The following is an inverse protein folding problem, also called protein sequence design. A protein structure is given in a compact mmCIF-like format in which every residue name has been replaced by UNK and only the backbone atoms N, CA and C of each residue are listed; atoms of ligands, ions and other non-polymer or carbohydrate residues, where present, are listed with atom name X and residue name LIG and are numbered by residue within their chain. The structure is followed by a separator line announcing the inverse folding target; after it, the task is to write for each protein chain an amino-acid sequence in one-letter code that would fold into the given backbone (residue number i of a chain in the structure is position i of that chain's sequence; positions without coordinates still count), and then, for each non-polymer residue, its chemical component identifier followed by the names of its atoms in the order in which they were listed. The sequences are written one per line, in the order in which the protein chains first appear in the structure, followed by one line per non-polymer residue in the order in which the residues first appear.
data_IF_051210240176
#
_entry.id   IF_051210240176
#
_cell.length_a   1.000
_cell.length_b   1.000
_cell.length_c   1.000
_cell.angle_alpha   90.00
_cell.angle_beta   90.00
_cell.angle_gamma   90.00
#
_symmetry.space_group_name_H-M   'P 1'
#
loop_
_entity.id
_entity.type
_entity.pdbx_description
1 polymer ?
#
# COMPACT_ATOMS: atom_id res chain seq x y z
N UNK A 1 32.42 -39.33 -44.12
CA UNK A 1 32.58 -38.13 -43.34
C UNK A 1 31.30 -36.59 -44.00
N UNK A 2 30.63 -36.10 -42.87
CA UNK A 2 30.06 -35.29 -42.99
C UNK A 2 28.78 -35.54 -41.84
N UNK A 3 28.20 -35.10 -40.94
CA UNK A 3 27.37 -34.59 -39.98
C UNK A 3 26.44 -33.57 -40.67
N UNK A 4 25.32 -33.72 -40.99
CA UNK A 4 24.50 -32.40 -40.86
C UNK A 4 23.78 -32.09 -40.01
N UNK A 5 23.88 -31.73 -38.45
CA UNK A 5 22.80 -31.45 -37.87
C UNK A 5 22.21 -29.86 -38.67
N UNK A 6 20.91 -29.97 -39.38
CA UNK A 6 20.09 -28.91 -39.43
C UNK A 6 19.07 -28.32 -38.45
N UNK A 7 19.48 -27.42 -37.62
CA UNK A 7 18.69 -26.85 -36.77
C UNK A 7 17.11 -27.13 -36.21
N UNK A 8 16.79 -27.27 -35.40
CA UNK A 8 15.53 -27.20 -35.17
C UNK A 8 14.96 -25.91 -35.04
N UNK A 9 14.21 -24.85 -36.17
CA UNK A 9 14.10 -24.16 -36.58
C UNK A 9 12.88 -23.63 -34.65
N UNK A 10 13.02 -22.76 -33.74
CA UNK A 10 12.10 -22.47 -32.51
C UNK A 10 11.68 -21.36 -33.46
N UNK A 11 10.30 -21.60 -33.63
CA UNK A 11 9.34 -21.05 -33.87
C UNK A 11 9.15 -19.53 -33.11
N UNK A 12 10.07 -18.68 -33.73
CA UNK A 12 10.31 -16.79 -33.18
C UNK A 12 8.64 -16.56 -32.91
N UNK A 13 8.20 -16.58 -31.58
CA UNK A 13 7.40 -15.64 -30.98
C UNK A 13 7.64 -14.29 -31.40
N UNK A 14 7.71 -13.38 -32.31
CA UNK A 14 7.22 -12.07 -32.33
C UNK A 14 6.69 -11.49 -30.75
N UNK A 15 7.69 -11.07 -29.56
CA UNK A 15 6.66 -10.70 -28.79
C UNK A 15 5.93 -9.28 -28.68
N UNK A 16 4.36 -9.14 -27.83
CA UNK A 16 3.12 -8.97 -28.62
C UNK A 16 3.40 -7.54 -28.01
N UNK A 17 4.49 -6.75 -27.12
CA UNK A 17 4.73 -5.99 -26.53
C UNK A 17 6.31 -5.21 -26.79
N UNK A 18 6.82 -4.34 -27.16
CA UNK A 18 8.23 -3.67 -26.60
C UNK A 18 8.58 -3.53 -25.07
N UNK A 19 7.88 -3.20 -24.31
CA UNK A 19 8.30 -3.37 -23.15
C UNK A 19 7.16 -3.90 -22.10
N UNK A 20 7.17 -4.57 -20.95
CA UNK A 20 6.21 -4.64 -20.04
C UNK A 20 6.47 -4.49 -18.55
N UNK A 21 6.02 -3.45 -18.00
CA UNK A 21 5.65 -3.05 -16.50
C UNK A 21 5.11 -3.66 -15.87
N UNK A 22 4.84 -4.59 -14.37
CA UNK A 22 4.21 -5.07 -13.93
C UNK A 22 4.83 -4.74 -12.62
N UNK A 23 3.61 -4.23 -11.83
CA UNK A 23 3.10 -3.75 -10.34
C UNK A 23 2.38 -4.86 -9.61
N UNK A 24 2.99 -5.31 -8.75
CA UNK A 24 2.36 -6.39 -8.43
C UNK A 24 2.46 -6.65 -6.67
N UNK A 25 1.14 -6.76 -6.18
CA UNK A 25 1.16 -7.33 -4.54
C UNK A 25 2.39 -8.03 -4.56
N UNK A 26 2.85 -8.32 -3.24
CA UNK A 26 3.32 -9.36 -2.70
C UNK A 26 4.85 -9.63 -3.63
N UNK A 27 5.23 -8.71 -4.31
CA UNK A 27 6.76 -8.67 -5.28
C UNK A 27 7.37 -7.70 -3.77
N UNK A 28 7.78 -7.81 -2.85
CA UNK A 28 8.19 -6.65 -1.64
C UNK A 28 10.00 -7.07 -1.45
N UNK A 29 10.19 -8.21 -1.80
CA UNK A 29 11.75 -8.78 -2.18
C UNK A 29 12.57 -8.74 -3.00
N UNK A 30 13.29 -8.35 -3.56
CA UNK A 30 14.55 -8.49 -4.51
C UNK A 30 14.35 -9.66 -5.37
N UNK A 31 13.99 -11.01 -4.54
CA UNK A 31 13.84 -11.95 -4.93
C UNK A 31 13.17 -12.40 -5.95
N UNK A 32 11.68 -12.34 -5.31
CA UNK A 32 10.44 -11.88 -5.81
C UNK A 32 10.04 -11.43 -6.77
N UNK A 33 10.65 -10.44 -7.03
CA UNK A 33 10.46 -9.14 -8.33
C UNK A 33 11.31 -9.86 -9.52
N UNK A 34 12.33 -10.49 -8.98
CA UNK A 34 13.20 -11.42 -9.98
C UNK A 34 12.47 -12.71 -10.33
N UNK A 35 12.43 -13.41 -9.64
CA UNK A 35 11.16 -14.35 -9.94
C UNK A 35 10.00 -14.15 -10.97
N UNK A 36 9.55 -13.12 -10.67
CA UNK A 36 8.42 -12.79 -11.60
C UNK A 36 8.91 -12.26 -12.59
N UNK A 37 9.86 -11.35 -12.64
CA UNK A 37 9.96 -10.82 -14.06
C UNK A 37 10.84 -12.01 -15.19
N UNK A 38 11.28 -13.12 -14.46
CA UNK A 38 11.85 -14.12 -15.26
C UNK A 38 10.74 -15.05 -15.53
N UNK A 39 9.60 -15.35 -15.00
CA UNK A 39 8.44 -16.05 -15.33
C UNK A 39 7.65 -15.29 -16.60
N UNK A 40 7.57 -13.54 -16.11
CA UNK A 40 6.94 -13.35 -17.56
C UNK A 40 7.90 -12.79 -19.05
N UNK A 41 9.46 -13.34 -18.55
CA UNK A 41 10.10 -13.33 -19.70
C UNK A 41 9.52 -14.47 -20.25
N UNK A 42 9.54 -15.54 -19.36
CA UNK A 42 9.32 -17.17 -20.45
C UNK A 42 8.16 -17.10 -20.76
N UNK A 43 7.31 -16.08 -20.40
CA UNK A 43 5.69 -15.93 -21.30
C UNK A 43 5.75 -15.72 -22.38
N UNK A 44 7.08 -15.11 -22.91
CA UNK A 44 7.16 -14.22 -23.96
C UNK A 44 6.73 -12.97 -24.59
N UNK A 45 5.94 -12.43 -23.48
CA UNK A 45 5.02 -11.26 -23.56
C UNK A 45 5.50 -9.87 -24.16
N UNK A 46 6.87 -10.12 -23.86
CA UNK A 46 8.20 -8.59 -24.00
C UNK A 46 9.14 -9.41 -23.35
N UNK A 47 10.62 -9.05 -24.60
CA UNK A 47 11.96 -9.35 -24.72
C UNK A 47 12.58 -8.19 -23.20
N UNK A 48 11.95 -7.14 -22.90
CA UNK A 48 12.03 -6.21 -22.58
C UNK A 48 10.79 -6.49 -20.59
N UNK A 49 11.12 -6.66 -19.61
CA UNK A 49 10.52 -6.93 -18.61
C UNK A 49 10.60 -5.63 -17.37
N UNK A 50 10.03 -5.46 -16.66
CA UNK A 50 10.25 -4.57 -15.28
C UNK A 50 9.00 -4.75 -14.47
N UNK A 51 9.44 -5.94 -13.27
CA UNK A 51 8.27 -5.87 -12.23
C UNK A 51 9.13 -4.82 -10.93
N UNK A 52 7.69 -5.03 -10.48
CA UNK A 52 8.07 -3.39 -9.13
C UNK A 52 6.92 -3.99 -8.15
N UNK A 53 7.02 -3.80 -6.71
CA UNK A 53 5.80 -3.25 -5.69
C UNK A 53 4.72 -2.94 -6.39
N UNK A 54 3.47 -2.84 -6.18
CA UNK A 54 2.37 -2.42 -6.68
C UNK A 54 2.26 -0.97 -5.73
N UNK A 55 2.70 -0.70 -5.32
CA UNK A 55 3.00 0.38 -4.27
C UNK A 55 3.74 1.68 -5.19
N UNK A 56 4.51 1.14 -5.93
CA UNK A 56 5.63 2.23 -7.09
C UNK A 56 4.34 2.49 -8.14
N UNK A 57 3.78 1.76 -8.16
CA UNK A 57 2.55 2.24 -9.44
C UNK A 57 1.65 3.41 -8.71
N UNK A 58 1.06 3.41 -7.61
CA UNK A 58 0.43 4.03 -6.60
C UNK A 58 1.33 5.34 -6.57
N UNK A 59 2.37 5.31 -6.67
CA UNK A 59 3.10 6.48 -6.04
C UNK A 59 3.37 7.10 -7.62
N UNK A 60 3.51 6.37 -8.64
CA UNK A 60 3.75 7.18 -10.34
C UNK A 60 2.35 7.75 -10.74
N UNK A 61 1.42 7.27 -10.19
CA UNK A 61 -0.09 7.76 -10.35
C UNK A 61 -0.23 8.94 -10.27
N UNK A 62 0.41 9.08 -8.97
CA UNK A 62 -0.13 10.38 -7.97
C UNK A 62 1.11 11.80 -8.36
N UNK A 63 2.26 11.41 -9.07
CA UNK A 63 3.23 12.43 -9.19
C UNK A 63 3.73 12.48 -10.69
N UNK A 64 4.00 14.03 -11.24
CA UNK A 64 4.53 13.68 -12.51
C UNK A 64 5.99 13.92 -13.21
N UNK A 65 6.57 13.70 -11.71
CA UNK A 65 8.20 12.98 -11.64
C UNK A 65 8.44 12.04 -11.20
N UNK A 66 9.09 10.71 -11.16
CA UNK A 66 9.36 9.79 -10.60
C UNK A 66 9.78 10.65 -9.00
N UNK A 67 9.36 11.24 -8.75
CA UNK A 67 10.34 12.20 -7.02
C UNK A 67 9.87 12.08 -6.45
N UNK A 68 9.76 11.17 -4.90
CA UNK A 68 8.44 11.43 -3.82
C UNK A 68 9.14 10.36 -3.43
N UNK A 69 7.75 9.98 -2.28
CA UNK A 69 7.21 8.78 -1.39
C UNK A 69 5.54 8.55 -1.74
N UNK A 70 5.13 7.38 -1.56
CA UNK A 70 4.10 7.35 -1.36
C UNK A 70 4.32 5.66 0.48
N UNK A 71 2.94 6.24 0.86
CA UNK A 71 2.53 5.56 2.16
C UNK A 71 1.01 4.86 0.96
N UNK A 72 1.19 3.39 1.26
CA UNK A 72 -0.15 2.72 0.99
C UNK A 72 -0.63 1.93 2.34
N UNK A 73 -1.77 2.47 2.26
CA UNK A 73 -2.76 1.59 3.32
C UNK A 73 -4.02 0.77 2.99
N UNK A 74 -3.86 -0.11 2.79
CA UNK A 74 -4.57 -0.87 2.68
C UNK A 74 -5.14 -2.17 3.31
N UNK A 75 -5.39 -3.72 2.70
CA UNK A 75 -4.80 -4.55 4.24
C UNK A 75 -4.05 -4.65 4.94
N UNK A 76 -2.62 -4.20 4.52
CA UNK A 76 -1.83 -4.11 5.30
C UNK A 76 -0.90 -2.68 4.85
N UNK A 77 0.29 -2.24 5.34
CA UNK A 77 0.64 -1.31 5.20
C UNK A 77 2.31 -1.34 4.15
N UNK A 78 2.38 -0.32 3.12
CA UNK A 78 3.43 -0.31 2.53
C UNK A 78 4.21 1.02 2.38
N UNK A 79 5.61 1.22 2.22
CA UNK A 79 6.17 2.45 1.54
C UNK A 79 7.03 2.18 0.70
N UNK A 80 6.86 3.36 -0.27
CA UNK A 80 8.19 3.20 -1.37
C UNK A 80 8.49 4.17 -1.83
N UNK A 81 10.22 4.63 -1.94
CA UNK A 81 10.09 6.23 -2.54
C UNK A 81 10.64 5.93 -3.92
N UNK A 82 11.04 6.94 -4.87
CA UNK A 82 11.96 6.70 -6.07
C UNK A 82 12.17 8.73 -6.39
N UNK A 83 13.42 8.36 -7.32
CA UNK A 83 14.11 9.50 -7.29
C UNK A 83 14.25 9.35 -8.91
N UNK A 84 14.49 10.66 -9.69
CA UNK A 84 14.97 10.50 -11.37
C UNK A 84 15.64 9.74 -11.62
N UNK A 85 17.15 9.90 -11.07
CA UNK A 85 18.11 8.89 -10.87
C UNK A 85 17.70 7.37 -10.34
N UNK A 86 17.02 6.96 -10.72
CA UNK A 86 16.01 5.52 -9.96
C UNK A 86 16.57 5.41 -8.79
N UNK A 87 17.00 5.93 -8.22
CA UNK A 87 17.42 5.33 -6.25
C UNK A 87 15.96 5.41 -5.78
N UNK A 88 16.11 4.13 -5.34
CA UNK A 88 14.47 4.07 -4.41
C UNK A 88 14.66 3.59 -3.09
N UNK A 89 13.52 4.22 -2.05
CA UNK A 89 13.68 3.38 -0.72
C UNK A 89 12.62 2.60 -0.97
N UNK A 90 12.16 1.46 0.00
CA UNK A 90 11.35 0.87 -0.06
C UNK A 90 11.65 -0.18 1.50
N UNK A 91 10.30 -0.84 2.17
CA UNK A 91 10.82 -1.68 3.10
C UNK A 91 10.21 -3.06 2.33
N UNK A 92 10.52 -4.29 3.41
CA UNK A 92 9.82 -5.17 3.23
C UNK A 92 8.29 -5.06 4.03
N UNK A 93 7.10 -5.45 3.24
CA UNK A 93 5.64 -4.98 3.60
C UNK A 93 5.50 -6.64 3.96
N UNK A 94 5.71 -7.62 5.06
CA UNK A 94 5.41 -8.60 4.96
C UNK A 94 4.48 -8.85 5.86
N UNK A 95 4.40 -7.98 6.71
CA UNK A 95 3.46 -8.19 7.84
C UNK A 95 4.19 -7.90 9.48
N UNK A 96 4.29 -8.45 10.62
CA UNK A 96 4.73 -8.81 11.78
C UNK A 96 6.28 -9.06 11.91
N UNK A 97 6.31 -10.13 10.74
CA UNK A 97 7.79 -10.16 10.37
C UNK A 97 8.82 -9.19 9.85
N UNK A 98 8.10 -8.24 9.12
CA UNK A 98 9.17 -7.60 9.00
C UNK A 98 9.02 -5.79 9.42
N UNK A 99 7.95 -5.68 10.98
CA UNK A 99 7.66 -4.73 11.37
C UNK A 99 6.53 -3.85 11.37
N UNK A 100 5.55 -4.65 10.04
CA UNK A 100 4.70 -3.65 9.81
C UNK A 100 3.16 -3.48 10.46
N UNK A 101 3.09 -2.55 11.18
CA UNK A 101 1.77 -2.08 11.84
C UNK A 101 0.98 -1.24 11.60
N UNK A 102 -0.23 -1.66 11.19
CA UNK A 102 -1.67 -0.99 10.80
C UNK A 102 -2.18 -1.70 9.56
N UNK A 103 -2.92 -0.87 8.44
CA UNK A 103 -3.47 -1.37 7.43
C UNK A 103 -4.60 -1.81 8.18
N UNK A 104 -5.82 -2.36 7.21
CA UNK A 104 -7.18 -2.12 7.72
C UNK A 104 -7.27 -3.51 8.10
N UNK A 105 -6.54 -4.50 8.23
CA UNK A 105 -6.44 -5.73 8.64
C UNK A 105 -5.84 -6.01 9.69
N UNK A 106 -4.53 -4.80 10.28
CA UNK A 106 -3.90 -4.62 11.58
C UNK A 106 -5.11 -4.02 12.43
N UNK A 107 -5.42 -2.63 11.77
CA UNK A 107 -6.14 -1.94 12.62
C UNK A 107 -7.98 -2.98 13.34
N UNK A 108 -8.40 -3.64 12.36
CA UNK A 108 -9.43 -4.73 12.91
C UNK A 108 -8.99 -5.79 13.64
N UNK A 109 -7.87 -6.60 13.77
CA UNK A 109 -6.98 -6.81 14.76
C UNK A 109 -7.38 -6.02 15.70
N UNK A 110 -6.04 -4.45 16.34
CA UNK A 110 -5.88 -4.41 17.27
C UNK A 110 -7.06 -4.06 17.95
N UNK A 111 -8.81 -3.75 17.24
CA UNK A 111 -9.68 -2.98 17.59
C UNK A 111 -10.20 -4.14 18.22
N UNK A 112 -10.26 -5.55 17.78
CA UNK A 112 -10.92 -7.06 18.35
C UNK A 112 -10.20 -6.92 19.80
N UNK A 113 -8.56 -6.85 19.73
CA UNK A 113 -7.81 -7.23 20.74
C UNK A 113 -8.05 -6.16 22.43
N UNK A 114 -8.41 -4.49 21.73
CA UNK A 114 -8.65 -4.00 23.14
C UNK A 114 -10.29 -4.13 23.02
N UNK A 115 -11.25 -4.32 22.61
CA UNK A 115 -12.42 -4.49 22.55
C UNK A 115 -12.43 -5.90 23.51
N UNK A 116 -11.93 -7.20 23.45
CA UNK A 116 -11.74 -8.21 24.41
C UNK A 116 -11.25 -7.78 25.28
N UNK A 117 -10.09 -7.06 25.25
CA UNK A 117 -9.75 -6.77 27.09
C UNK A 117 -10.75 -5.53 27.67
N UNK A 118 -11.11 -4.95 27.14
CA UNK A 118 -12.74 -4.05 27.62
C UNK A 118 -13.56 -4.49 28.41
N UNK A 119 -13.69 -5.50 27.49
CA UNK A 119 -14.78 -6.69 27.85
C UNK A 119 -15.11 -7.02 29.14
N UNK A 120 -13.42 -7.73 29.32
CA UNK A 120 -12.70 -8.72 30.38
C UNK A 120 -12.73 -8.51 31.42
N UNK A 121 -11.78 -6.63 31.55
CA UNK A 121 -11.36 -6.07 32.40
C UNK A 121 -9.91 -5.80 32.58
N UNK A 122 -9.37 -6.71 31.42
CA UNK A 122 -7.81 -6.73 31.25
C UNK A 122 -7.32 -5.39 30.86
N UNK A 123 -8.28 -4.84 30.21
CA UNK A 123 -7.76 -3.20 29.96
C UNK A 123 -8.79 -1.93 30.11
N UNK A 124 -8.61 -0.89 29.36
CA UNK A 124 -9.70 0.78 29.82
C UNK A 124 -10.56 -0.07 29.38
N UNK A 125 -11.46 0.26 29.42
CA UNK A 125 -13.16 0.99 29.43
C UNK A 125 -13.15 1.37 27.62
N UNK A 126 -13.71 0.76 27.03
CA UNK A 126 -13.68 1.48 25.80
C UNK A 126 -14.99 1.09 24.96
N UNK A 127 -15.73 1.73 24.02
CA UNK A 127 -17.09 1.30 23.45
C UNK A 127 -16.82 0.96 22.21
N UNK A 128 -15.20 -0.07 21.69
CA UNK A 128 -15.01 -0.47 20.59
C UNK A 128 -15.62 -2.29 21.35
N UNK A 129 -15.86 -2.55 22.73
CA UNK A 129 -16.66 -3.51 23.09
C UNK A 129 -18.14 -4.20 23.11
N UNK A 130 -18.62 -2.54 22.58
CA UNK A 130 -20.11 -2.80 21.77
C UNK A 130 -20.35 -2.21 21.00
N UNK A 131 -19.41 -1.80 20.34
CA UNK A 131 -19.90 -1.13 18.77
C UNK A 131 -19.28 -2.41 17.82
N UNK A 132 -18.29 -3.24 18.26
CA UNK A 132 -17.54 -4.42 17.15
C UNK A 132 -19.27 -5.57 17.10
N UNK A 133 -19.32 -6.18 18.43
CA UNK A 133 -19.85 -7.01 18.22
C UNK A 133 -22.04 -6.96 17.68
N UNK A 134 -21.99 -5.51 17.60
CA UNK A 134 -23.41 -4.61 17.37
C UNK A 134 -23.09 -4.45 15.71
N UNK A 135 -22.18 -4.25 15.15
CA UNK A 135 -21.83 -4.37 13.93
C UNK A 135 -22.37 -5.94 13.20
N UNK A 136 -22.24 -6.78 13.74
CA UNK A 136 -22.42 -8.02 13.25
C UNK A 136 -24.06 -8.40 13.78
N UNK A 137 -24.37 -8.20 14.41
CA UNK A 137 -25.80 -8.27 15.29
C UNK A 137 -25.56 -9.10 16.29
N UNK A 138 -24.50 -8.97 17.11
CA UNK A 138 -24.19 -9.82 18.22
C UNK A 138 -24.67 -8.78 19.76
N UNK A 139 -24.65 -9.38 21.04
CA UNK A 139 -25.06 -8.56 22.01
C UNK A 139 -23.37 -8.47 22.58
N UNK A 140 -22.94 -9.47 22.65
CA UNK A 140 -21.21 -9.69 23.13
C UNK A 140 -20.20 -9.51 22.59
N UNK A 141 -18.81 -8.97 22.89
CA UNK A 141 -17.40 -9.30 22.70
C UNK A 141 -17.62 -10.84 22.62
N UNK A 142 -18.01 -11.75 24.22
CA UNK A 142 -18.09 -13.01 23.93
C UNK A 142 -18.60 -13.88 22.61
N UNK A 143 -19.60 -13.19 22.74
CA UNK A 143 -20.43 -14.02 21.26
C UNK A 143 -19.87 -13.34 19.95
N UNK A 144 -18.84 -12.13 19.87
CA UNK A 144 -18.24 -12.34 18.20
C UNK A 144 -17.31 -12.54 18.51
N UNK A 145 -16.00 -13.02 19.47
CA UNK A 145 -15.06 -14.05 19.71
C UNK A 145 -15.07 -15.49 19.27
N UNK A 146 -17.01 -15.95 19.52
CA UNK A 146 -17.01 -17.08 19.53
C UNK A 146 -17.58 -17.66 18.00
N UNK A 147 -17.88 -16.78 17.17
CA UNK A 147 -18.71 -16.46 16.27
C UNK A 147 -17.58 -16.69 15.01
N UNK A 148 -16.50 -15.45 15.48
CA UNK A 148 -15.30 -15.60 14.78
C UNK A 148 -14.76 -16.73 14.88
N UNK A 149 -14.49 -17.50 15.88
CA UNK A 149 -13.38 -18.22 16.45
C UNK A 149 -14.12 -19.80 15.59
N UNK A 150 -15.37 -19.84 15.51
CA UNK A 150 -16.07 -21.18 14.42
C UNK A 150 -16.30 -20.90 13.67
N UNK A 151 -16.04 -19.51 12.96
CA UNK A 151 -16.32 -18.91 11.66
C UNK A 151 -17.86 -19.51 11.21
N UNK A 152 -18.58 -18.26 12.31
CA UNK A 152 -19.77 -18.79 11.87
C UNK A 152 -20.06 -16.93 11.15
N UNK A 153 -18.76 -16.01 11.77
CA UNK A 153 -18.49 -14.78 10.93
C UNK A 153 -17.18 -15.10 10.15
N UNK A 154 -17.76 -15.49 8.87
CA UNK A 154 -16.08 -15.29 7.63
C UNK A 154 -15.34 -14.54 8.50
N UNK A 155 -13.96 -15.12 8.12
CA UNK A 155 -12.29 -14.47 8.50
C UNK A 155 -12.14 -13.32 7.32
N UNK A 156 -12.89 -12.80 6.54
CA UNK A 156 -12.72 -12.13 5.23
C UNK A 156 -13.35 -10.72 5.92
N UNK A 157 -14.55 -11.19 6.41
CA UNK A 157 -15.68 -9.74 7.23
C UNK A 157 -15.01 -9.24 8.29
N UNK A 158 -13.77 -9.29 8.81
CA UNK A 158 -12.65 -8.92 9.82
C UNK A 158 -12.56 -7.26 9.20
N UNK A 159 -12.36 -6.98 7.98
CA UNK A 159 -12.11 -5.88 7.27
C UNK A 159 -13.19 -4.41 7.36
N UNK A 160 -14.80 -5.33 7.85
CA UNK A 160 -15.34 -4.28 8.01
C UNK A 160 -15.67 -3.49 9.43
N UNK A 161 -14.18 -4.04 10.12
CA UNK A 161 -14.07 -3.52 11.55
C UNK A 161 -13.45 -2.54 11.67
N UNK A 162 -12.55 -1.99 11.03
CA UNK A 162 -11.90 -0.93 10.85
C UNK A 162 -12.40 0.24 10.14
N UNK A 163 -13.71 0.58 9.79
CA UNK A 163 -14.42 1.61 9.44
C UNK A 163 -15.24 1.86 10.89
N UNK A 164 -15.12 0.56 11.66
CA UNK A 164 -15.94 0.91 13.25
C UNK A 164 -15.23 1.17 13.84
N UNK A 165 -14.42 0.88 13.87
CA UNK A 165 -12.81 1.64 15.10
C UNK A 165 -12.90 3.13 14.61
N UNK A 166 -12.72 3.43 13.16
CA UNK A 166 -12.98 5.10 13.00
C UNK A 166 -14.14 5.66 13.07
N UNK A 167 -14.97 5.17 13.46
CA UNK A 167 -16.48 6.28 14.11
C UNK A 167 -16.24 6.19 15.39
N UNK A 168 -15.99 4.98 16.04
CA UNK A 168 -15.76 4.88 17.65
C UNK A 168 -14.55 6.33 18.04
N UNK A 169 -13.68 5.79 17.65
CA UNK A 169 -13.19 6.95 17.42
C UNK A 169 -13.21 8.36 17.21
N UNK A 170 -14.26 8.32 16.27
CA UNK A 170 -14.97 9.88 16.11
C UNK A 170 -15.62 10.20 16.93
N UNK A 171 -16.28 9.36 17.78
CA UNK A 171 -17.28 9.37 19.01
C UNK A 171 -16.37 9.89 20.35
N UNK A 172 -15.26 10.12 20.10
CA UNK A 172 -14.57 10.11 21.30
C UNK A 172 -13.90 9.32 22.12
N UNK A 173 -13.70 8.29 21.86
CA UNK A 173 -13.28 7.09 22.57
C UNK A 173 -12.17 7.21 22.45
N UNK A 174 -11.01 7.04 23.88
CA UNK A 174 -9.56 7.52 24.14
C UNK A 174 -8.54 6.00 23.47
N UNK A 175 -9.53 5.17 23.73
CA UNK A 175 -8.70 3.85 23.01
C UNK A 175 -8.45 3.75 21.41
N UNK A 176 -9.93 4.27 20.99
CA UNK A 176 -9.86 4.41 19.45
C UNK A 176 -9.40 4.82 18.67
N UNK A 177 -9.04 6.24 19.86
CA UNK A 177 -8.43 7.73 18.88
C UNK A 177 -6.99 7.16 19.21
N UNK A 178 -6.43 6.36 20.50
CA UNK A 178 -5.14 6.11 20.26
C UNK A 178 -4.40 5.20 19.23
N UNK A 179 -5.50 3.86 18.70
CA UNK A 179 -5.15 3.31 17.74
C UNK A 179 -4.89 4.65 16.80
N UNK A 180 -6.03 5.28 16.08
CA UNK A 180 -5.72 5.97 15.02
C UNK A 180 -4.76 6.65 14.81
N UNK A 181 -4.12 7.31 16.03
CA UNK A 181 -2.69 8.01 16.01
C UNK A 181 -2.14 7.20 16.10
N UNK A 182 -1.53 6.65 16.22
CA UNK A 182 -0.29 5.21 15.91
C UNK A 182 -0.44 4.75 14.61
N UNK A 183 -1.25 5.05 14.15
CA UNK A 183 -1.56 4.64 12.40
C UNK A 183 -1.15 6.24 11.82
N UNK A 184 -1.14 6.86 12.42
CA UNK A 184 -0.67 8.65 11.66
C UNK A 184 0.89 8.33 11.95
N UNK A 185 1.66 7.91 13.19
CA UNK A 185 2.98 8.19 13.73
C UNK A 185 3.49 6.58 12.86
N UNK A 186 3.22 5.30 12.46
CA UNK A 186 3.05 4.72 11.46
C UNK A 186 3.76 5.21 10.01
N UNK A 187 2.67 5.88 9.65
CA UNK A 187 2.43 6.44 8.03
C UNK A 187 3.70 7.75 8.21
N UNK A 188 3.72 8.30 8.98
CA UNK A 188 5.06 9.40 9.33
C UNK A 188 6.21 9.11 9.05
N UNK A 189 6.56 8.18 10.56
CA UNK A 189 7.79 7.02 10.20
C UNK A 189 8.22 6.38 8.72
N UNK A 190 7.49 5.62 8.30
CA UNK A 190 7.75 5.33 6.68
C UNK A 190 8.43 6.37 5.68
N UNK A 191 7.01 7.46 6.17
CA UNK A 191 7.65 8.65 5.00
C UNK A 191 8.67 9.38 5.32
N UNK A 192 8.58 9.83 6.64
CA UNK A 192 10.33 10.49 7.24
C UNK A 192 11.69 9.46 6.51
N UNK A 193 11.57 8.20 6.97
CA UNK A 193 12.38 7.43 6.80
C UNK A 193 13.08 6.99 5.15
N UNK A 194 11.64 7.03 4.37
CA UNK A 194 11.85 6.78 3.01
C UNK A 194 12.34 8.57 2.57
N UNK A 195 11.77 9.13 3.01
CA UNK A 195 12.17 10.77 2.39
C UNK A 195 14.11 10.59 2.75
N UNK A 196 14.38 10.53 4.02
CA UNK A 196 15.81 10.59 4.42
C UNK A 196 16.68 9.68 3.30
N UNK A 197 16.37 8.76 3.05
CA UNK A 197 17.12 7.58 2.25
C UNK A 197 17.25 7.75 0.97
N UNK A 198 16.27 8.64 0.51
CA UNK A 198 16.14 9.51 -0.65
C UNK A 198 16.93 11.13 -1.03
N UNK A 199 17.49 11.53 0.46
CA UNK A 199 17.83 12.58 0.81
C UNK A 199 16.77 13.64 0.55
N UNK A 200 15.61 13.46 0.36
CA UNK A 200 14.53 14.13 0.11
C UNK A 200 13.68 15.41 1.26
N UNK A 201 14.31 14.77 2.49
CA UNK A 201 13.90 15.35 4.05
C UNK A 201 14.05 17.55 3.60
N UNK A 202 14.95 17.79 3.18
CA UNK A 202 15.11 19.58 2.99
C UNK A 202 15.03 19.67 2.04
N UNK A 203 13.99 19.10 1.11
CA UNK A 203 13.73 19.54 -0.26
C UNK A 203 12.29 19.53 -0.53
N UNK A 204 11.58 20.12 -1.02
CA UNK A 204 9.95 20.01 -1.34
C UNK A 204 9.60 18.53 -2.48
N UNK A 205 8.98 18.03 -1.32
CA UNK A 205 8.85 16.43 -1.67
C UNK A 205 7.38 16.10 -1.39
N UNK A 206 7.05 15.16 -2.10
CA UNK A 206 5.63 14.94 -2.48
C UNK A 206 5.35 13.73 -1.34
N UNK A 207 4.13 13.38 -0.42
CA UNK A 207 4.05 12.42 0.12
C UNK A 207 2.92 11.91 -0.31
N UNK A 208 2.77 11.04 -1.09
CA UNK A 208 1.09 10.34 -1.59
C UNK A 208 0.88 9.38 -0.87
N UNK A 209 -0.46 10.12 -0.26
CA UNK A 209 -1.18 8.70 1.01
C UNK A 209 -2.77 8.03 -0.56
N UNK A 210 -2.55 6.53 -0.13
CA UNK A 210 -3.24 5.68 -1.11
C UNK A 210 -3.37 4.19 -0.09
N UNK A 211 -4.23 3.59 -0.36
CA UNK A 211 -4.91 2.43 -0.12
C UNK A 211 -6.23 2.94 0.99
N UNK A 212 -7.02 1.98 1.04
CA UNK A 212 -8.48 2.33 1.37
C UNK A 212 -8.79 2.97 2.46
N UNK A 213 -7.65 2.53 3.37
CA UNK A 213 -7.33 2.83 4.95
C UNK A 213 -7.10 4.70 4.84
N UNK A 214 -6.14 5.18 4.17
CA UNK A 214 -5.93 7.09 3.92
C UNK A 214 -6.85 7.50 3.31
N UNK A 215 -7.51 6.70 1.52
CA UNK A 215 -8.33 7.16 1.00
C UNK A 215 -9.98 7.23 1.67
N UNK A 216 -9.52 6.92 2.69
CA UNK A 216 -11.19 7.09 3.26
C UNK A 216 -11.04 8.68 4.60
N UNK A 217 -9.92 8.96 4.11
CA UNK A 217 -9.65 10.51 4.66
C UNK A 217 -10.70 10.64 5.97
N UNK A 218 -9.90 9.63 6.86
CA UNK A 218 -10.72 10.09 8.15
C UNK A 218 -10.18 11.33 9.01
N UNK A 219 -10.86 12.31 9.24
CA UNK A 219 -10.21 14.04 9.95
C UNK A 219 -9.31 13.13 10.96
N UNK A 220 -9.22 12.76 11.91
CA UNK A 220 -8.28 12.76 13.34
C UNK A 220 -7.44 11.71 12.42
N UNK A 221 -7.06 10.99 11.54
CA UNK A 221 -5.81 10.60 11.22
C UNK A 221 -5.01 11.48 9.90
N UNK A 222 -5.92 11.89 9.66
CA UNK A 222 -5.33 13.21 8.44
C UNK A 222 -4.94 14.30 9.18
N UNK A 223 -5.59 14.94 10.17
CA UNK A 223 -4.57 16.05 10.93
C UNK A 223 -4.03 15.13 11.78
N UNK A 224 -3.61 14.39 12.18
CA UNK A 224 -2.46 13.57 13.13
C UNK A 224 -1.44 13.69 11.88
N UNK A 225 -1.77 13.00 10.82
CA UNK A 225 -0.80 12.84 9.52
C UNK A 225 0.07 14.33 9.24
N UNK A 226 -0.51 14.95 9.51
CA UNK A 226 -0.23 16.61 8.76
C UNK A 226 0.67 17.27 10.00
N UNK A 227 0.37 17.45 11.28
CA UNK A 227 0.54 17.67 12.35
C UNK A 227 2.24 16.86 12.44
N UNK A 228 2.28 16.00 12.24
CA UNK A 228 3.93 14.46 12.85
C UNK A 228 4.63 14.97 11.06
N UNK A 229 4.00 15.34 10.02
CA UNK A 229 4.95 15.21 8.83
C UNK A 229 5.01 16.84 9.14
N UNK A 230 4.62 17.96 9.69
CA UNK A 230 5.31 19.44 9.80
C UNK A 230 6.75 19.10 10.50
N UNK A 231 6.42 18.33 11.64
CA UNK A 231 7.32 18.53 12.20
C UNK A 231 8.52 17.76 11.76
N UNK A 232 8.68 16.32 11.05
CA UNK A 232 9.60 15.48 10.97
C UNK A 232 10.30 15.92 9.88
N UNK A 233 9.35 16.12 8.59
CA UNK A 233 9.72 16.18 7.18
C UNK A 233 8.71 17.82 6.58
N UNK A 234 8.88 19.18 6.78
CA UNK A 234 8.52 20.45 6.84
C UNK A 234 7.99 20.52 5.63
N UNK A 235 8.73 20.33 5.12
CA UNK A 235 8.87 20.52 3.08
C UNK A 235 8.37 18.95 2.45
N UNK A 236 7.69 18.34 3.18
CA UNK A 236 6.86 17.39 2.46
C UNK A 236 5.63 17.85 2.14
N UNK A 237 5.32 17.83 0.60
CA UNK A 237 3.51 17.89 0.06
C UNK A 237 3.00 16.72 -0.03
N UNK A 238 1.64 16.80 0.98
CA UNK A 238 1.29 15.65 1.33
C UNK A 238 0.03 15.65 0.68
N UNK A 239 -0.25 14.84 -0.83
CA UNK A 239 -1.32 14.47 -1.81
C UNK A 239 -1.87 13.01 -1.62
N UNK A 240 -2.99 12.85 -2.11
CA UNK A 240 -3.78 11.77 -1.85
C UNK A 240 -4.39 11.11 -3.68
N UNK A 241 -3.84 9.67 -3.84
CA UNK A 241 -3.58 9.09 -4.92
C UNK A 241 -5.22 8.28 -4.90
N UNK A 242 -6.01 8.74 -5.68
CA UNK A 242 -7.60 8.57 -5.94
C UNK A 242 -7.17 7.73 -7.87
N UNK A 243 -6.20 7.86 -7.93
CA UNK A 243 -6.34 7.37 -9.74
C UNK A 243 -6.20 5.87 -9.89
N UNK A 244 -6.37 5.10 -10.55
CA UNK A 244 -6.07 3.77 -10.62
C UNK A 244 -4.81 3.48 -10.77
N UNK A 245 -4.18 2.20 -10.29
CA UNK A 245 -2.83 2.04 -10.11
C UNK A 245 -2.48 1.64 -11.63
N UNK A 246 -2.99 1.21 -12.54
CA UNK A 246 -2.97 0.69 -13.22
C UNK A 246 -2.41 1.92 -14.41
N UNK A 247 -2.84 2.98 -14.64
CA UNK A 247 -2.01 4.49 -14.73
C UNK A 247 -0.85 4.81 -14.26
N UNK A 248 -0.35 4.64 -13.38
CA UNK A 248 1.22 4.58 -12.52
C UNK A 248 2.23 3.23 -13.30
N UNK A 249 1.06 2.32 -13.38
CA UNK A 249 2.24 1.03 -14.30
C UNK A 249 2.64 1.27 -15.65
N UNK A 250 1.47 2.41 -16.32
CA UNK A 250 1.92 2.62 -17.63
C UNK A 250 2.78 3.93 -17.84
N UNK A 251 2.52 4.99 -16.50
CA UNK A 251 3.72 5.90 -16.79
C UNK A 251 5.17 5.49 -16.19
N UNK A 252 5.23 4.33 -15.34
CA UNK A 252 6.39 3.39 -15.44
C UNK A 252 6.86 2.82 -16.36
N UNK A 253 6.11 2.27 -17.38
CA UNK A 253 6.65 1.58 -18.72
C UNK A 253 7.06 2.99 -19.74
N UNK A 254 6.59 4.35 -19.89
CA UNK A 254 6.72 5.30 -20.37
C UNK A 254 8.23 5.92 -19.80
N UNK A 255 8.43 5.98 -18.77
CA UNK A 255 9.41 6.33 -17.84
C UNK A 255 10.65 5.57 -18.69
N UNK A 256 10.62 4.07 -18.43
CA UNK A 256 11.78 2.86 -18.76
C UNK A 256 12.05 3.51 -20.41
N UNK A 257 11.49 3.28 -21.34
CA UNK A 257 11.35 3.86 -22.43
C UNK A 257 11.60 5.18 -23.30
N UNK A 258 12.20 5.75 -22.10
CA UNK A 258 12.17 7.40 -22.62
C UNK A 258 11.34 7.87 -23.36
N UNK A 259 9.95 7.28 -22.82
CA UNK A 259 8.65 8.22 -23.95
C UNK A 259 8.58 9.65 -23.29
N UNK A 260 8.36 10.71 -24.85
CA UNK A 260 7.88 12.06 -24.63
C UNK A 260 6.89 12.15 -23.57
N UNK A 261 6.81 13.82 -22.82
CA UNK A 261 5.77 14.03 -22.09
C UNK A 261 4.37 13.54 -22.61
N UNK A 262 3.79 14.27 -23.80
CA UNK A 262 2.74 14.10 -24.87
C UNK A 262 2.53 12.12 -24.85
N UNK A 263 2.95 11.62 -23.82
CA UNK A 263 2.71 9.87 -24.28
C UNK A 263 1.71 10.00 -22.99
N UNK A 264 2.95 10.56 -21.57
CA UNK A 264 2.41 10.19 -20.29
C UNK A 264 0.86 11.12 -20.10
N UNK A 265 0.99 12.07 -20.73
CA UNK A 265 -0.18 13.36 -20.24
C UNK A 265 -1.76 12.54 -21.17
N UNK A 266 -1.33 11.79 -22.60
CA UNK A 266 -2.37 11.23 -23.50
C UNK A 266 -3.03 9.81 -22.08
N UNK A 267 -2.18 8.71 -21.61
CA UNK A 267 -2.00 8.07 -20.70
C UNK A 267 -3.08 8.64 -19.59
N UNK A 268 -2.91 9.77 -19.12
CA UNK A 268 -3.43 10.37 -17.61
C UNK A 268 -4.65 11.15 -18.48
N UNK A 269 -5.18 11.44 -19.55
CA UNK A 269 -6.39 12.00 -19.75
C UNK A 269 -7.52 10.25 -20.42
N UNK A 270 -6.28 9.48 -20.27
CA UNK A 270 -7.39 8.52 -20.58
C UNK A 270 -8.21 7.99 -19.48
N UNK A 271 -7.75 8.13 -18.01
CA UNK A 271 -7.87 7.68 -16.98
C UNK A 271 -8.40 8.73 -16.23
N UNK A 272 -8.65 10.01 -16.53
CA UNK A 272 -9.34 11.14 -15.87
C UNK A 272 -8.53 12.07 -15.06
N UNK A 273 -7.24 11.62 -15.21
CA UNK A 273 -6.36 12.37 -14.30
C UNK A 273 -5.45 13.50 -14.70
#
# INVERSE_FOLDING_TARGET
GGPGRAGAGGAGFSPAFAHVTACLANADLPVEETALRDELLRRGWSRSVRVHNDTFAILRAGIDEPRGVAVVCGAGINCVGMTPDGRTARFPAIGKISGDWGGGSGMAEEALWYAARAEDGRGEPSALARALPAHFGLDTMYALIEALHLGHVPMERRHELTPVLFRVSAEGDPVALGLVHRLAEEVVALSAVALGRLGLLEEEAPVMLGGSVLAARHPQLETRIRELLAERAPKAVIGFVTAPPVLGAGLLALDEVAAGPEAATRLRDHYGA
#
